data_IF_962386852261
#
_entry.id   IF_962386852261
#
_cell.length_a   1.000
_cell.length_b   1.000
_cell.length_c   1.000
_cell.angle_alpha   90.00
_cell.angle_beta   90.00
_cell.angle_gamma   90.00
#
_symmetry.space_group_name_H-M   'P 1'
#
loop_
_entity.id
_entity.type
_entity.pdbx_description
1 polymer ?
#
# COMPACT_ATOMS: atom_id res chain seq x y z
N UNK A 1 50.12 56.09 -12.13
CA UNK A 1 49.73 55.28 -10.46
C UNK A 1 48.28 55.72 -10.36
N UNK A 2 47.53 56.94 -10.34
CA UNK A 2 46.11 56.74 -10.68
C UNK A 2 46.00 55.97 -11.45
N UNK A 3 45.92 56.17 -12.90
CA UNK A 3 45.56 55.07 -13.66
C UNK A 3 45.50 53.77 -13.52
N UNK A 4 46.58 53.38 -12.74
CA UNK A 4 47.25 51.98 -12.50
C UNK A 4 46.05 51.68 -11.14
N UNK A 5 45.76 52.82 -10.37
CA UNK A 5 44.90 52.01 -9.06
C UNK A 5 43.52 52.34 -9.68
N UNK A 6 43.19 52.92 -10.72
CA UNK A 6 41.87 53.14 -10.83
C UNK A 6 41.26 51.60 -12.23
N UNK A 7 42.15 50.76 -13.00
CA UNK A 7 42.46 49.82 -13.42
C UNK A 7 42.53 48.75 -12.59
N UNK A 8 42.83 48.51 -11.56
CA UNK A 8 42.96 47.45 -10.38
C UNK A 8 41.87 47.81 -9.52
N UNK A 9 41.18 49.00 -9.15
CA UNK A 9 39.41 49.25 -8.61
C UNK A 9 38.63 48.85 -9.87
N UNK A 10 38.75 48.95 -10.76
CA UNK A 10 37.56 48.51 -11.72
C UNK A 10 37.82 47.22 -12.36
N UNK A 11 39.16 46.04 -11.42
CA UNK A 11 39.32 44.53 -11.97
C UNK A 11 38.52 44.09 -10.29
N UNK A 12 38.72 44.76 -9.17
CA UNK A 12 38.03 44.55 -7.82
C UNK A 12 36.75 45.05 -7.89
N UNK A 13 35.97 45.49 -9.14
CA UNK A 13 34.38 45.75 -9.11
C UNK A 13 33.83 44.83 -9.86
N UNK A 14 34.76 44.34 -11.03
CA UNK A 14 34.26 43.06 -11.57
C UNK A 14 34.85 41.64 -10.67
N UNK A 15 35.45 41.99 -9.51
CA UNK A 15 35.22 40.59 -8.79
C UNK A 15 33.61 40.11 -9.17
N UNK A 16 33.14 39.12 -9.49
CA UNK A 16 31.58 38.63 -9.78
C UNK A 16 31.57 38.54 -8.14
N UNK A 17 30.50 39.16 -7.60
CA UNK A 17 30.11 38.64 -6.09
C UNK A 17 29.65 37.38 -6.56
N UNK A 18 30.77 36.13 -6.54
CA UNK A 18 30.59 34.97 -6.19
C UNK A 18 29.29 35.08 -4.82
N UNK A 19 28.12 35.47 -5.03
CA UNK A 19 27.10 34.90 -3.42
C UNK A 19 27.78 33.12 -3.77
N UNK A 20 28.50 32.87 -3.04
CA UNK A 20 28.49 31.54 -2.20
C UNK A 20 26.84 31.15 -2.29
N UNK A 21 27.02 30.63 -3.43
CA UNK A 21 25.64 29.69 -3.95
C UNK A 21 26.29 28.41 -3.16
N UNK A 22 26.05 27.82 -1.89
CA UNK A 22 26.14 26.92 -1.39
C UNK A 22 25.45 26.03 -2.07
N UNK A 23 25.59 24.64 -3.05
CA UNK A 23 25.21 24.13 -3.24
C UNK A 23 24.19 23.51 -2.32
N UNK A 24 22.60 23.32 -3.02
CA UNK A 24 21.85 22.70 -1.73
C UNK A 24 22.23 21.01 -1.44
N UNK A 25 22.17 20.74 -0.68
CA UNK A 25 22.93 19.20 0.08
C UNK A 25 21.39 18.29 -0.41
N UNK A 26 21.37 17.04 -0.83
CA UNK A 26 20.27 16.00 -1.17
C UNK A 26 20.80 14.60 -0.85
N UNK A 27 19.79 14.24 0.23
CA UNK A 27 19.98 13.09 1.04
C UNK A 27 19.85 11.88 0.14
N UNK A 28 19.96 11.42 -0.62
CA UNK A 28 19.47 9.49 -0.99
C UNK A 28 19.47 8.77 -0.08
N UNK A 29 18.24 8.25 -0.27
CA UNK A 29 17.97 6.53 0.43
C UNK A 29 17.13 5.66 -0.32
N UNK A 30 16.93 4.86 0.28
CA UNK A 30 16.20 3.39 -0.08
C UNK A 30 16.17 2.28 0.44
N UNK A 31 14.68 1.59 0.43
CA UNK A 31 14.67 0.40 0.93
C UNK A 31 15.12 -0.76 0.13
N UNK A 32 15.26 -1.58 0.58
CA UNK A 32 15.50 -3.31 -0.16
C UNK A 32 14.23 -3.66 -0.91
N UNK A 33 14.53 -3.37 -1.88
CA UNK A 33 13.22 -3.98 -3.36
C UNK A 33 13.81 -5.26 -3.52
N UNK A 34 14.76 -5.19 -4.20
CA UNK A 34 15.23 -6.22 -5.44
C UNK A 34 16.23 -6.78 -4.44
N UNK A 35 17.72 -6.77 -4.62
CA UNK A 35 18.99 -6.63 -3.86
C UNK A 35 20.05 -5.46 -3.51
N UNK A 36 20.72 -6.12 -2.44
CA UNK A 36 21.75 -4.92 -1.96
C UNK A 36 22.98 -4.03 -3.29
N UNK A 37 22.93 -5.04 -4.38
CA UNK A 37 24.19 -4.51 -4.79
C UNK A 37 22.90 -3.78 -6.17
N UNK A 38 22.09 -4.22 -6.55
CA UNK A 38 21.10 -3.55 -7.73
C UNK A 38 20.54 -2.19 -7.43
N UNK A 39 19.85 -2.66 -5.97
CA UNK A 39 19.26 -0.99 -5.64
C UNK A 39 20.12 0.29 -5.31
N UNK A 40 21.62 -0.31 -4.70
CA UNK A 40 22.40 0.70 -4.62
C UNK A 40 23.40 1.20 -5.78
N UNK A 41 23.11 0.30 -7.06
CA UNK A 41 23.46 0.98 -8.34
C UNK A 41 22.43 2.03 -9.01
N UNK A 42 21.23 1.41 -8.53
CA UNK A 42 19.95 2.56 -8.51
C UNK A 42 20.09 3.57 -8.20
N UNK A 43 20.69 3.77 -6.99
CA UNK A 43 20.60 5.17 -6.19
C UNK A 43 21.71 6.01 -6.85
N UNK A 44 22.58 5.01 -6.79
CA UNK A 44 24.17 5.90 -7.50
C UNK A 44 24.02 6.25 -9.14
N UNK A 45 22.94 5.61 -9.83
CA UNK A 45 22.93 6.08 -11.21
C UNK A 45 22.31 7.36 -10.92
N UNK A 46 20.63 7.51 -9.87
CA UNK A 46 20.12 8.14 -10.40
C UNK A 46 21.06 9.18 -9.71
N UNK A 47 21.80 9.56 -8.38
CA UNK A 47 22.55 10.40 -8.13
C UNK A 47 23.63 11.09 -8.89
N UNK A 48 24.24 10.52 -10.02
CA UNK A 48 25.17 10.87 -11.05
C UNK A 48 24.09 11.75 -11.41
N UNK A 49 23.52 11.54 -12.23
CA UNK A 49 22.19 12.26 -12.97
C UNK A 49 21.65 13.68 -12.71
N UNK A 50 21.45 13.65 -10.86
CA UNK A 50 21.24 14.63 -10.41
C UNK A 50 22.42 15.45 -10.51
N UNK A 51 23.28 15.02 -10.04
CA UNK A 51 25.14 16.08 -9.97
C UNK A 51 24.93 16.78 -11.19
N UNK A 52 24.91 15.57 -12.42
CA UNK A 52 24.78 16.55 -14.03
C UNK A 52 23.81 17.20 -14.87
N UNK A 53 22.52 16.78 -14.46
CA UNK A 53 21.24 17.83 -14.73
C UNK A 53 21.48 19.24 -14.10
N UNK A 54 21.83 19.04 -12.69
CA UNK A 54 21.55 20.41 -11.69
C UNK A 54 23.01 21.15 -11.80
N UNK A 55 23.89 20.47 -13.01
CA UNK A 55 25.38 21.42 -12.95
C UNK A 55 25.46 21.69 -12.08
N UNK A 56 25.78 20.92 -10.59
CA UNK A 56 26.64 20.80 -9.84
C UNK A 56 25.68 21.55 -8.41
N UNK A 57 24.63 22.35 -9.03
CA UNK A 57 23.82 23.25 -7.87
C UNK A 57 22.94 22.49 -6.95
N UNK A 58 23.21 21.01 -7.00
CA UNK A 58 22.64 20.17 -6.01
C UNK A 58 23.62 18.91 -6.05
N UNK A 59 24.19 19.20 -4.29
CA UNK A 59 25.19 17.88 -4.22
C UNK A 59 24.44 16.60 -2.97
N UNK A 60 24.89 15.21 -4.12
CA UNK A 60 23.72 14.51 -3.75
C UNK A 60 24.76 13.60 -2.90
N UNK A 61 23.99 13.09 -1.48
CA UNK A 61 25.08 12.30 -0.33
C UNK A 61 23.93 11.10 -0.55
N UNK A 62 24.66 10.26 -0.79
CA UNK A 62 23.76 8.72 -1.23
C UNK A 62 24.24 8.55 0.53
N UNK A 63 22.86 7.89 0.94
CA UNK A 63 23.23 6.93 2.31
C UNK A 63 23.44 5.64 2.03
N UNK A 64 25.05 5.89 3.27
CA UNK A 64 25.54 4.78 3.35
C UNK A 64 25.25 3.50 3.85
N UNK A 65 23.36 3.42 4.61
CA UNK A 65 22.97 2.69 4.90
C UNK A 65 21.45 1.99 4.14
N UNK A 66 22.08 3.03 3.34
CA UNK A 66 21.04 2.02 1.97
C UNK A 66 21.58 1.44 1.28
N UNK A 67 20.73 0.29 0.10
CA UNK A 67 19.35 0.10 0.17
C UNK A 67 19.42 -0.67 1.45
N UNK A 68 18.05 -0.58 2.74
CA UNK A 68 17.54 -1.32 3.69
C UNK A 68 16.63 -0.37 5.12
N UNK A 69 15.88 -0.69 5.63
CA UNK A 69 14.96 -0.73 6.10
C UNK A 69 15.14 0.63 7.27
N UNK A 70 14.45 1.68 7.46
CA UNK A 70 14.60 2.59 8.19
C UNK A 70 14.47 3.95 7.31
N UNK A 71 14.37 3.78 5.74
CA UNK A 71 14.78 4.93 5.40
C UNK A 71 13.87 5.76 5.44
N UNK A 72 12.82 6.11 5.61
CA UNK A 72 12.07 7.38 6.01
C UNK A 72 12.58 7.46 7.11
N UNK A 73 12.57 7.02 8.36
CA UNK A 73 13.29 7.63 9.76
C UNK A 73 14.96 8.12 9.41
N UNK A 74 15.63 7.56 8.42
CA UNK A 74 17.16 8.30 7.87
C UNK A 74 16.90 9.81 6.92
N UNK A 75 16.00 9.25 6.32
CA UNK A 75 15.46 10.73 5.55
C UNK A 75 15.50 11.92 6.33
N UNK A 76 14.50 11.12 7.10
CA UNK A 76 13.90 12.56 7.90
C UNK A 76 15.07 13.10 9.25
N UNK A 77 16.05 12.40 9.42
CA UNK A 77 17.12 12.29 10.62
C UNK A 77 18.31 13.14 9.44
N UNK A 78 18.30 12.95 8.50
CA UNK A 78 19.50 13.23 7.61
C UNK A 78 19.65 15.16 8.14
N UNK A 79 20.86 15.63 7.87
CA UNK A 79 21.08 17.26 8.15
C UNK A 79 21.50 17.89 6.79
N UNK A 80 20.28 17.03 6.12
CA UNK A 80 20.38 17.71 4.24
C UNK A 80 19.24 18.72 3.99
N UNK A 81 19.34 19.32 3.04
CA UNK A 81 18.39 20.75 2.62
C UNK A 81 17.28 19.87 2.18
N UNK A 82 17.30 18.87 1.39
CA UNK A 82 16.42 18.07 0.82
C UNK A 82 16.63 16.72 1.28
N UNK A 83 15.66 15.50 1.17
CA UNK A 83 15.69 14.53 1.15
C UNK A 83 14.44 13.79 0.38
N UNK A 84 15.26 12.96 0.06
CA UNK A 84 14.25 11.89 -1.48
C UNK A 84 14.99 10.40 -0.84
N UNK A 85 13.55 9.61 -0.57
CA UNK A 85 13.41 8.70 -0.07
C UNK A 85 13.06 7.07 -1.50
N UNK A 86 13.63 6.26 -1.57
CA UNK A 86 13.02 5.44 -3.29
C UNK A 86 12.53 3.94 -2.28
N UNK A 87 11.48 4.24 -2.07
CA UNK A 87 10.80 3.01 -1.66
C UNK A 87 9.11 2.42 -2.55
N UNK A 88 8.83 0.97 -2.21
CA UNK A 88 7.33 0.85 -1.85
C UNK A 88 5.94 1.48 -1.39
N UNK A 89 5.47 2.07 -1.78
CA UNK A 89 4.00 2.60 -1.08
C UNK A 89 4.10 1.80 0.30
N UNK A 90 4.29 2.73 1.43
CA UNK A 90 4.30 2.62 2.85
C UNK A 90 3.35 2.91 3.68
N UNK A 91 1.91 2.54 4.27
CA UNK A 91 1.72 3.69 4.87
C UNK A 91 2.14 4.55 6.31
N UNK A 92 3.06 3.21 6.85
CA UNK A 92 3.61 4.02 7.95
C UNK A 92 5.06 4.77 7.95
N UNK A 93 5.70 4.37 6.44
CA UNK A 93 6.71 5.43 5.88
C UNK A 93 6.04 7.07 5.49
N UNK A 94 4.48 7.12 4.68
CA UNK A 94 4.21 8.16 4.70
C UNK A 94 3.57 8.58 6.16
N UNK A 95 3.22 8.12 6.56
CA UNK A 95 2.94 8.98 8.32
C UNK A 95 3.97 9.37 8.82
N UNK A 96 4.96 8.92 8.73
CA UNK A 96 6.30 9.42 9.36
C UNK A 96 7.00 10.48 8.47
N UNK A 97 7.20 10.64 7.60
CA UNK A 97 7.54 11.50 6.65
C UNK A 97 6.85 12.62 6.60
N UNK A 98 5.18 11.99 6.54
CA UNK A 98 4.34 13.42 6.55
C UNK A 98 4.10 14.22 8.30
N UNK A 99 4.31 13.47 8.97
CA UNK A 99 3.91 14.02 10.19
C UNK A 99 5.67 14.71 10.22
N UNK A 100 6.43 14.59 9.89
CA UNK A 100 8.25 15.44 9.82
C UNK A 100 7.85 16.43 8.84
N UNK A 101 7.39 16.45 7.52
CA UNK A 101 7.45 17.45 6.41
C UNK A 101 6.62 18.38 7.22
N UNK A 102 5.17 18.11 7.74
CA UNK A 102 4.31 19.37 8.27
C UNK A 102 5.09 19.97 9.70
N UNK A 103 6.01 19.80 9.98
CA UNK A 103 6.54 20.58 10.82
C UNK A 103 8.37 20.72 10.78
N UNK A 104 8.58 20.64 9.35
CA UNK A 104 9.73 21.00 8.99
C UNK A 104 9.55 21.80 7.60
N UNK A 105 11.01 22.53 7.57
CA UNK A 105 11.26 23.03 6.32
C UNK A 105 11.87 22.40 5.69
N UNK A 106 12.03 21.45 6.13
CA UNK A 106 13.32 20.27 5.10
C UNK A 106 12.05 20.13 3.72
N UNK A 107 12.47 20.15 2.64
CA UNK A 107 12.05 19.59 1.66
C UNK A 107 11.98 18.12 1.73
N UNK A 108 10.53 17.14 1.28
CA UNK A 108 10.58 15.70 1.00
C UNK A 108 10.35 15.10 -0.04
N UNK A 109 10.97 14.52 -1.13
CA UNK A 109 10.19 13.64 -2.27
C UNK A 109 10.09 11.94 -1.64
N UNK A 110 9.14 12.03 -2.56
CA UNK A 110 9.04 10.69 -2.21
C UNK A 110 8.91 9.46 -3.58
N UNK A 111 9.65 9.05 -3.61
CA UNK A 111 9.77 7.66 -5.16
C UNK A 111 9.55 6.53 -5.04
N UNK A 112 7.87 6.72 -5.53
CA UNK A 112 7.03 5.04 -5.64
C UNK A 112 7.79 4.54 -6.59
N UNK A 113 8.58 3.21 -5.87
CA UNK A 113 9.15 2.35 -7.40
C UNK A 113 8.44 0.63 -6.83
N UNK A 114 7.09 0.95 -6.49
CA UNK A 114 6.12 0.35 -7.17
C UNK A 114 5.02 0.51 -7.83
N UNK A 115 4.28 -0.49 -8.20
CA UNK A 115 2.83 -0.27 -9.47
C UNK A 115 1.53 0.44 -8.51
N UNK A 116 1.77 0.35 -7.39
CA UNK A 116 0.63 1.13 -6.65
C UNK A 116 0.28 2.51 -6.84
N UNK A 117 -0.77 2.67 -7.94
CA UNK A 117 -0.76 4.79 -8.32
C UNK A 117 -1.32 5.43 -7.29
N UNK A 118 -0.41 5.83 -6.82
CA UNK A 118 -1.29 7.28 -5.53
C UNK A 118 -1.74 8.27 -6.35
N UNK A 119 -2.48 8.29 -7.23
CA UNK A 119 -3.00 9.32 -7.73
C UNK A 119 -4.06 8.74 -8.27
N UNK A 120 -4.61 7.88 -7.65
CA UNK A 120 -5.71 6.74 -8.22
C UNK A 120 -6.23 5.64 -6.81
N UNK A 121 -5.53 5.36 -6.63
CA UNK A 121 -5.54 4.17 -4.89
C UNK A 121 -6.45 5.54 -3.90
N UNK A 122 -7.51 4.61 -3.37
CA UNK A 122 -8.53 5.01 -2.43
C UNK A 122 -8.11 5.16 -1.22
N UNK A 123 -7.07 3.90 -0.56
CA UNK A 123 -6.97 3.92 0.42
C UNK A 123 -5.24 2.97 0.10
N UNK A 124 -4.69 3.27 1.04
CA UNK A 124 -3.27 2.24 1.72
C UNK A 124 -3.46 1.70 2.72
N UNK A 125 -3.16 0.63 3.16
CA UNK A 125 -3.38 -0.18 3.73
C UNK A 125 -1.82 -0.12 4.92
N UNK A 126 -2.05 0.02 6.08
CA UNK A 126 -0.65 -0.07 7.23
C UNK A 126 0.00 -1.97 6.79
N UNK A 127 0.95 -1.74 6.22
CA UNK A 127 2.00 -2.68 6.58
C UNK A 127 2.07 -3.42 8.06
N UNK A 128 1.88 -4.43 8.65
CA UNK A 128 2.28 -5.04 10.07
C UNK A 128 3.59 -5.92 10.07
N UNK A 129 4.61 -6.14 8.98
CA UNK A 129 5.68 -6.61 8.62
C UNK A 129 7.11 -5.43 9.18
N UNK A 130 6.26 -4.42 9.53
CA UNK A 130 7.23 -3.12 9.73
C UNK A 130 6.89 -2.70 10.88
N UNK A 131 7.67 -2.30 12.03
CA UNK A 131 7.62 -1.88 13.56
C UNK A 131 7.28 -0.33 13.58
N UNK A 132 6.61 0.30 12.16
CA UNK A 132 6.85 1.93 12.18
C UNK A 132 5.45 2.37 13.11
N UNK A 133 4.26 1.65 13.66
CA UNK A 133 3.29 2.52 14.38
C UNK A 133 2.31 1.82 15.25
N UNK A 134 2.01 2.27 15.76
CA UNK A 134 0.94 2.09 17.06
C UNK A 134 0.03 1.35 16.72
N UNK A 135 -0.67 0.62 17.18
CA UNK A 135 -1.67 -0.28 16.78
C UNK A 135 -3.01 0.15 16.78
N UNK A 136 -3.02 1.46 16.86
CA UNK A 136 -4.23 2.26 16.52
C UNK A 136 -3.54 2.97 15.15
N UNK A 137 -2.94 2.97 14.81
CA UNK A 137 -2.58 3.21 13.06
C UNK A 137 -2.89 1.81 12.47
N UNK A 138 -4.17 2.19 11.13
CA UNK A 138 -4.73 1.36 9.97
C UNK A 138 -3.92 1.45 8.48
N UNK A 139 -3.99 2.51 8.40
CA UNK A 139 -3.48 3.01 7.18
C UNK A 139 -3.69 4.24 6.89
N UNK A 140 -4.15 4.65 5.33
CA UNK A 140 -4.25 6.09 5.15
C UNK A 140 -5.77 5.71 3.54
N UNK A 141 -6.08 6.81 4.00
CA UNK A 141 -7.21 6.90 2.85
C UNK A 141 -6.47 8.25 1.75
N UNK A 142 -6.79 7.99 0.64
CA UNK A 142 -6.08 9.27 -0.32
C UNK A 142 -4.49 9.55 -0.20
N UNK A 143 -3.81 8.51 -0.34
CA UNK A 143 -2.11 8.65 -0.37
C UNK A 143 -1.77 9.52 -0.69
N UNK A 144 -2.31 9.74 -2.12
CA UNK A 144 -1.16 10.41 -2.38
C UNK A 144 -1.43 12.11 -2.51
N UNK A 145 -2.99 12.07 -2.22
CA UNK A 145 -3.50 13.62 -1.39
C UNK A 145 -2.59 13.79 -0.16
N UNK A 146 -3.11 13.05 0.39
CA UNK A 146 -2.03 12.78 2.18
C UNK A 146 -0.56 13.28 1.94
N UNK A 147 0.24 12.76 1.25
CA UNK A 147 1.61 13.30 0.71
C UNK A 147 1.59 14.59 0.63
N UNK A 148 0.79 15.16 -0.72
CA UNK A 148 1.08 15.84 -1.30
C UNK A 148 0.50 17.42 -0.03
N UNK A 149 -0.41 16.95 0.70
CA UNK A 149 -1.18 17.92 2.18
C UNK A 149 0.00 17.90 2.79
N UNK A 150 0.48 17.40 3.09
CA UNK A 150 1.66 17.58 4.08
C UNK A 150 3.04 18.13 3.15
N UNK A 151 2.80 18.28 1.95
CA UNK A 151 4.20 19.47 1.33
C UNK A 151 5.26 18.22 0.59
N UNK A 152 4.39 16.92 0.19
CA UNK A 152 5.75 15.89 0.18
C UNK A 152 5.58 15.55 -1.58
N UNK A 153 6.36 15.92 -2.04
CA UNK A 153 6.50 15.77 -3.32
C UNK A 153 6.28 14.23 -4.04
N UNK A 154 5.71 13.40 -4.82
CA UNK A 154 5.97 12.17 -5.26
C UNK A 154 6.11 11.84 -6.65
N UNK A 155 7.38 11.34 -6.75
CA UNK A 155 7.59 10.40 -8.51
C UNK A 155 7.30 9.07 -8.37
N UNK A 156 6.45 8.28 -9.68
CA UNK A 156 5.58 7.19 -9.83
C UNK A 156 6.51 6.55 -10.84
N UNK A 157 7.67 6.36 -11.05
CA UNK A 157 8.29 6.01 -12.35
C UNK A 157 7.79 4.94 -13.06
N UNK A 158 6.94 3.53 -12.32
CA UNK A 158 6.49 2.52 -12.99
C UNK A 158 4.99 3.07 -13.66
N UNK A 159 4.61 4.03 -13.70
CA UNK A 159 3.31 5.16 -14.10
C UNK A 159 3.82 4.95 -15.64
N UNK A 160 4.99 5.59 -15.46
CA UNK A 160 5.50 6.25 -16.88
C UNK A 160 6.17 4.95 -17.98
N UNK A 161 6.83 4.29 -16.97
CA UNK A 161 8.15 3.32 -17.54
C UNK A 161 7.19 1.93 -16.67
N UNK A 162 6.03 1.43 -17.64
CA UNK A 162 5.79 0.06 -16.93
C UNK A 162 5.80 -0.95 -17.30
N UNK A 163 6.88 -1.38 -18.61
CA UNK A 163 8.11 -2.23 -19.05
C UNK A 163 9.27 -2.12 -18.05
N UNK A 164 9.26 -1.31 -17.24
CA UNK A 164 10.55 -1.36 -16.23
C UNK A 164 10.44 -1.94 -14.97
N UNK A 165 8.95 -2.40 -15.01
CA UNK A 165 8.38 -3.40 -13.65
C UNK A 165 8.60 -5.13 -13.78
N UNK A 166 9.03 -5.19 -12.60
CA UNK A 166 8.84 -7.05 -12.16
C UNK A 166 8.31 -7.33 -10.81
N UNK A 167 7.31 -8.14 -10.63
CA UNK A 167 6.92 -8.54 -9.76
C UNK A 167 5.74 -7.24 -8.71
N UNK A 168 5.83 -6.38 -9.58
CA UNK A 168 4.95 -4.83 -9.19
C UNK A 168 5.83 -3.90 -8.58
N UNK A 169 7.11 -3.72 -8.72
CA UNK A 169 8.64 -2.86 -8.50
C UNK A 169 9.16 -2.98 -9.26
N UNK A 170 10.57 -1.69 -9.54
CA UNK A 170 11.33 -1.18 -10.45
C UNK A 170 12.14 -3.07 -9.80
N UNK A 171 12.78 -2.94 -11.21
CA UNK A 171 13.61 -4.51 -10.88
C UNK A 171 14.96 -4.47 -11.29
N UNK A 172 15.59 -3.41 -11.58
CA UNK A 172 16.12 -3.36 -12.62
C UNK A 172 17.57 -1.91 -12.91
N UNK A 173 18.44 -1.64 -12.75
CA UNK A 173 19.53 -1.06 -12.94
C UNK A 173 18.98 -0.42 -14.43
N UNK A 174 18.02 0.88 -14.66
CA UNK A 174 18.19 1.17 -16.01
C UNK A 174 18.04 2.41 -16.07
N UNK A 175 19.19 3.24 -17.04
CA UNK A 175 19.50 4.08 -16.93
C UNK A 175 18.60 5.14 -16.99
N UNK A 176 17.78 4.81 -18.65
CA UNK A 176 16.83 5.73 -19.12
C UNK A 176 15.40 6.06 -17.96
N UNK A 177 15.59 5.43 -17.17
CA UNK A 177 14.65 5.45 -15.97
C UNK A 177 15.20 6.11 -14.94
N UNK A 178 16.23 5.90 -14.67
CA UNK A 178 16.97 6.63 -13.85
C UNK A 178 17.23 7.76 -13.97
N UNK A 179 17.30 8.32 -15.10
CA UNK A 179 17.33 9.48 -15.83
C UNK A 179 16.30 9.88 -15.25
N UNK A 180 14.82 9.84 -15.78
CA UNK A 180 13.82 10.57 -15.38
C UNK A 180 13.31 10.85 -14.52
N UNK A 181 13.85 9.75 -13.04
CA UNK A 181 13.94 10.21 -11.88
C UNK A 181 14.51 11.25 -11.76
N UNK A 182 15.91 11.56 -11.81
CA UNK A 182 17.06 12.50 -11.36
C UNK A 182 16.07 13.80 -12.00
N UNK A 183 15.70 13.77 -13.63
CA UNK A 183 14.83 15.11 -13.80
C UNK A 183 13.82 15.16 -13.27
N UNK A 184 12.63 14.59 -12.82
CA UNK A 184 11.91 14.76 -11.87
C UNK A 184 12.35 15.24 -10.48
N UNK A 185 12.95 14.77 -10.04
CA UNK A 185 13.94 15.11 -8.33
C UNK A 185 14.34 16.52 -8.41
N UNK A 186 15.37 16.95 -10.05
CA UNK A 186 15.55 18.28 -10.31
C UNK A 186 14.63 19.32 -10.23
N UNK A 187 13.62 18.87 -10.93
CA UNK A 187 12.25 19.76 -11.21
C UNK A 187 11.28 20.22 -10.09
N UNK A 188 11.59 19.21 -9.43
CA UNK A 188 10.76 19.35 -7.84
C UNK A 188 11.41 20.47 -7.01
N UNK A 189 13.18 19.87 -6.59
CA UNK A 189 13.78 21.12 -5.80
C UNK A 189 13.79 22.17 -6.78
N UNK A 190 14.03 22.65 -8.10
CA UNK A 190 13.60 24.01 -8.66
C UNK A 190 12.05 24.66 -8.64
N UNK A 191 11.18 23.84 -8.37
CA UNK A 191 9.72 24.34 -7.88
C UNK A 191 9.46 24.46 -6.85
N UNK A 192 10.34 24.20 -5.88
CA UNK A 192 9.90 24.37 -4.20
C UNK A 192 9.88 25.10 -3.68
N UNK A 193 8.49 25.85 -3.06
CA UNK A 193 8.77 26.68 -2.36
C UNK A 193 8.52 26.93 -1.04
N UNK A 194 9.56 26.87 0.31
CA UNK A 194 8.50 27.00 1.41
C UNK A 194 7.72 28.12 2.05
N UNK A 195 6.71 29.04 0.80
CA UNK A 195 5.98 29.76 1.83
C UNK A 195 4.66 28.87 1.35
N UNK A 196 4.78 27.32 0.54
CA UNK A 196 3.76 26.36 0.84
C UNK A 196 3.65 26.10 1.87
N UNK A 197 1.59 26.30 2.72
CA UNK A 197 1.38 25.72 3.63
C UNK A 197 1.32 23.91 3.71
N UNK A 198 2.29 23.84 4.86
CA UNK A 198 2.19 22.47 5.10
C UNK A 198 1.08 21.83 5.81
N UNK A 199 0.27 21.43 5.66
CA UNK A 199 -0.84 20.88 6.69
C UNK A 199 -0.73 19.16 6.76
N UNK A 200 -0.51 18.57 7.15
CA UNK A 200 -0.50 17.40 7.84
C UNK A 200 -2.56 17.20 8.08
N UNK A 201 -2.76 16.38 7.24
CA UNK A 201 -4.46 16.26 6.72
C UNK A 201 -4.81 14.88 7.55
N UNK A 202 -5.07 14.92 9.28
CA UNK A 202 -5.91 14.04 9.95
C UNK A 202 -6.73 13.32 9.66
N UNK A 203 -7.58 13.91 9.24
CA UNK A 203 -8.86 12.83 8.62
C UNK A 203 -8.67 11.83 7.18
N UNK A 204 -7.25 12.36 6.93
CA UNK A 204 -7.32 10.83 6.23
C UNK A 204 -6.23 9.84 6.75
N UNK A 205 -6.28 10.15 7.96
CA UNK A 205 -5.55 8.86 8.79
C UNK A 205 -6.53 7.95 9.43
N UNK A 206 -6.80 6.56 9.11
CA UNK A 206 -7.26 5.75 9.28
C UNK A 206 -6.59 4.91 10.80
N UNK A 207 -7.54 4.89 11.46
CA UNK A 207 -7.55 4.63 12.76
C UNK A 207 -8.37 3.67 13.60
N UNK A 208 -7.58 2.45 14.43
CA UNK A 208 -8.54 1.65 15.46
C UNK A 208 -8.76 2.23 16.65
N UNK A 209 -9.77 2.37 16.79
CA UNK A 209 -10.72 3.29 17.65
C UNK A 209 -11.13 1.82 19.21
N UNK A 210 -11.19 0.72 18.07
CA UNK A 210 -11.27 -0.60 19.39
C UNK A 210 -10.08 -1.28 19.27
N UNK A 211 -9.30 -1.80 19.87
CA UNK A 211 -8.45 -2.56 20.08
C UNK A 211 -8.21 -4.02 19.12
N UNK A 212 -7.29 -4.20 17.74
CA UNK A 212 -7.40 -4.96 17.49
C UNK A 212 -7.48 -6.68 18.45
N UNK A 213 -6.75 -6.75 19.25
CA UNK A 213 -6.69 -7.65 20.27
C UNK A 213 -8.40 -7.72 21.14
N UNK A 214 -9.22 -6.95 20.83
CA UNK A 214 -10.55 -7.24 21.12
C UNK A 214 -11.24 -8.09 20.00
N UNK A 215 -11.14 -7.71 18.90
CA UNK A 215 -11.72 -8.46 17.54
C UNK A 215 -10.90 -9.92 17.38
N UNK A 216 -9.41 -9.82 17.65
CA UNK A 216 -8.62 -11.36 17.61
C UNK A 216 -9.16 -11.90 18.68
N UNK A 217 -9.39 -12.03 20.07
CA UNK A 217 -10.41 -12.49 21.09
C UNK A 217 -11.83 -13.04 20.55
N UNK A 218 -12.33 -12.48 19.84
CA UNK A 218 -13.45 -12.64 19.43
C UNK A 218 -13.31 -13.51 18.45
N UNK A 219 -12.45 -13.31 17.38
CA UNK A 219 -12.08 -14.61 16.61
C UNK A 219 -11.82 -15.64 17.30
N UNK A 220 -10.87 -16.21 18.14
CA UNK A 220 -10.43 -16.92 18.89
C UNK A 220 -12.02 -17.50 19.06
N UNK A 221 -12.76 -16.97 20.09
CA UNK A 221 -14.16 -17.63 20.71
C UNK A 221 -14.54 -17.98 20.03
N UNK A 222 -14.77 -17.39 18.47
CA UNK A 222 -15.58 -17.96 17.40
C UNK A 222 -15.01 -19.42 16.76
N UNK A 223 -13.75 -19.31 16.69
CA UNK A 223 -13.07 -20.53 16.02
C UNK A 223 -13.13 -21.74 16.97
N UNK A 224 -12.98 -21.47 18.58
CA UNK A 224 -13.03 -22.41 19.43
C UNK A 224 -14.70 -23.02 19.94
N UNK A 225 -16.19 -22.22 19.28
CA UNK A 225 -17.03 -22.56 19.23
C UNK A 225 -17.37 -23.89 18.55
N UNK A 226 -18.27 -25.30 18.85
CA UNK A 226 -18.79 -25.95 18.04
C UNK A 226 -20.18 -25.48 17.77
N UNK A 227 -20.06 -24.22 17.20
CA UNK A 227 -21.53 -23.48 16.87
C UNK A 227 -21.55 -23.48 15.06
N UNK A 228 -21.63 -24.41 14.77
CA UNK A 228 -21.79 -24.35 12.89
C UNK A 228 -23.01 -23.32 12.93
N UNK A 229 -24.14 -23.23 13.02
CA UNK A 229 -24.98 -22.11 13.51
C UNK A 229 -24.72 -20.62 13.21
N UNK A 230 -23.62 -20.29 13.91
CA UNK A 230 -23.60 -19.19 14.18
C UNK A 230 -24.66 -18.37 15.05
N UNK A 231 -25.25 -18.53 15.64
CA UNK A 231 -26.47 -18.49 16.63
C UNK A 231 -25.73 -17.68 18.27
N UNK A 232 -24.44 -17.28 18.38
CA UNK A 232 -24.05 -17.09 19.36
C UNK A 232 -23.38 -15.41 19.65
N UNK A 233 -22.90 -15.22 20.73
CA UNK A 233 -21.65 -14.45 20.91
C UNK A 233 -20.08 -14.73 21.27
N UNK A 234 -19.48 -13.88 20.41
CA UNK A 234 -18.42 -14.49 20.51
C UNK A 234 -16.92 -13.07 21.50
N UNK A 235 -16.74 -13.21 22.52
CA UNK A 235 -16.62 -12.18 23.21
C UNK A 235 -17.49 -11.14 23.17
N UNK A 236 -19.10 -11.19 23.74
CA UNK A 236 -19.80 -10.16 23.86
C UNK A 236 -20.09 -9.75 22.26
N UNK A 237 -19.35 -9.94 21.22
CA UNK A 237 -19.93 -9.76 19.66
C UNK A 237 -21.16 -10.70 19.65
N UNK A 238 -21.67 -10.30 18.41
CA UNK A 238 -22.76 -11.32 17.36
C UNK A 238 -21.76 -11.85 16.09
N UNK A 239 -22.30 -12.79 15.77
CA UNK A 239 -21.34 -13.51 14.20
C UNK A 239 -21.98 -11.83 13.28
N UNK A 240 -22.75 -11.30 13.37
CA UNK A 240 -22.37 -10.54 12.09
C UNK A 240 -21.42 -9.34 12.25
N UNK A 241 -21.76 -9.14 13.74
CA UNK A 241 -20.77 -7.85 14.88
C UNK A 241 -19.08 -8.47 14.13
N UNK A 242 -18.52 -9.87 14.47
CA UNK A 242 -17.36 -10.20 14.25
C UNK A 242 -17.23 -9.82 12.98
N UNK A 243 -18.28 -10.54 12.00
CA UNK A 243 -18.08 -10.05 10.59
C UNK A 243 -18.06 -8.37 10.18
N UNK A 244 -18.66 -7.95 10.78
CA UNK A 244 -18.27 -6.64 10.62
C UNK A 244 -16.69 -6.30 10.84
N UNK A 245 -16.40 -6.46 12.29
CA UNK A 245 -15.14 -6.26 12.51
C UNK A 245 -13.88 -7.14 11.41
N UNK A 246 -13.95 -8.20 11.37
CA UNK A 246 -12.55 -8.50 10.89
C UNK A 246 -13.12 -7.96 9.18
N UNK A 247 -13.89 -8.12 8.74
CA UNK A 247 -14.43 -7.09 7.72
C UNK A 247 -13.32 -6.17 7.29
N UNK A 248 -14.29 -4.87 8.44
CA UNK A 248 -13.06 -3.77 8.59
C UNK A 248 -11.70 -3.66 8.25
N UNK A 249 -11.35 -5.12 9.56
CA UNK A 249 -10.23 -4.74 9.75
C UNK A 249 -8.81 -4.97 8.24
N UNK A 250 -9.51 -6.72 8.13
CA UNK A 250 -8.86 -6.77 6.58
C UNK A 250 -9.07 -5.67 5.57
N UNK A 251 -10.05 -4.86 5.44
CA UNK A 251 -10.09 -3.90 4.09
C UNK A 251 -9.65 -2.83 4.74
N UNK A 252 -8.74 -2.76 6.21
CA UNK A 252 -8.11 -1.24 6.35
C UNK A 252 -9.02 -0.04 6.75
N UNK A 253 -10.28 -0.46 6.87
CA UNK A 253 -11.55 0.85 7.50
C UNK A 253 -11.18 1.06 8.72
N UNK A 254 -10.32 0.45 9.38
CA UNK A 254 -10.15 0.89 10.66
C UNK A 254 -10.75 -0.18 11.84
N UNK A 255 -10.58 -0.15 13.12
CA UNK A 255 -11.39 -1.08 14.02
C UNK A 255 -12.11 -0.35 14.70
N UNK A 256 -13.89 0.20 15.23
CA UNK A 256 -14.64 1.27 15.63
C UNK A 256 -15.71 -0.07 16.03
N UNK A 257 -16.23 0.44 17.26
CA UNK A 257 -17.54 -0.34 17.80
C UNK A 257 -18.68 -0.47 16.73
N UNK A 258 -18.97 -2.03 16.21
CA UNK A 258 -19.80 -2.41 15.42
C UNK A 258 -21.17 -1.75 15.92
N UNK A 259 -21.83 -1.55 15.14
CA UNK A 259 -23.25 -1.25 14.95
C UNK A 259 -23.96 -2.18 15.21
N UNK A 260 -25.34 -2.28 15.51
CA UNK A 260 -26.07 -3.74 16.11
C UNK A 260 -26.68 -4.27 14.46
N UNK A 261 -26.05 -4.82 14.02
CA UNK A 261 -26.30 -5.79 12.06
C UNK A 261 -26.58 -6.66 12.50
N UNK A 262 -28.00 -7.15 12.05
CA UNK A 262 -28.75 -8.00 11.91
C UNK A 262 -28.22 -9.05 10.46
N UNK A 263 -28.46 -10.27 11.71
CA UNK A 263 -28.30 -11.37 10.65
C UNK A 263 -28.59 -11.51 8.80
N UNK A 264 -27.99 -12.13 8.02
CA UNK A 264 -28.41 -12.59 6.59
C UNK A 264 -30.01 -13.09 6.59
N UNK A 265 -30.29 -12.69 5.37
CA UNK A 265 -32.06 -13.12 5.40
C UNK A 265 -32.07 -14.57 4.85
N UNK A 266 -31.00 -15.37 4.19
CA UNK A 266 -31.04 -16.42 3.40
C UNK A 266 -29.97 -17.18 3.17
N UNK A 267 -29.01 -17.24 4.13
CA UNK A 267 -27.18 -17.48 3.84
C UNK A 267 -27.23 -18.39 2.66
N UNK A 268 -26.35 -18.21 2.05
CA UNK A 268 -25.94 -19.63 0.80
C UNK A 268 -25.29 -20.32 1.73
N UNK A 269 -25.52 -21.48 1.83
CA UNK A 269 -25.20 -22.71 2.61
C UNK A 269 -23.69 -23.42 1.81
N UNK A 270 -23.64 -22.86 1.12
CA UNK A 270 -22.62 -23.41 0.33
C UNK A 270 -21.55 -22.57 -0.80
N UNK A 271 -20.49 -22.16 -0.79
CA UNK A 271 -20.01 -21.00 -1.67
C UNK A 271 -19.53 -21.90 -2.38
N UNK A 272 -19.39 -21.26 -3.95
CA UNK A 272 -19.76 -21.94 -5.28
C UNK A 272 -18.26 -21.49 -5.74
N UNK A 273 -17.20 -22.23 -6.63
CA UNK A 273 -16.54 -22.12 -7.48
C UNK A 273 -15.05 -21.19 -6.53
N UNK A 274 -15.52 -21.11 -5.89
CA UNK A 274 -14.34 -20.45 -5.21
C UNK A 274 -12.89 -21.66 -5.67
N UNK A 275 -11.48 -20.54 -5.25
CA UNK A 275 -10.50 -21.44 -5.08
C UNK A 275 -9.99 -22.10 -3.80
N UNK A 276 -8.94 -23.13 -3.86
CA UNK A 276 -8.30 -23.32 -3.19
C UNK A 276 -7.32 -22.75 -1.82
N UNK A 277 -7.12 -21.62 -2.44
CA UNK A 277 -6.52 -20.00 -1.52
C UNK A 277 -6.45 -19.06 -2.25
N UNK A 278 -6.14 -18.05 -1.42
CA UNK A 278 -6.41 -16.59 -2.12
C UNK A 278 -5.59 -15.89 -1.49
N UNK A 279 -4.76 -14.78 -1.63
CA UNK A 279 -3.73 -14.05 -1.69
C UNK A 279 -4.60 -13.27 -0.45
N UNK A 280 -3.78 -12.53 0.52
CA UNK A 280 -4.01 -11.62 1.49
C UNK A 280 -4.91 -10.39 0.96
N UNK A 281 -4.35 -9.84 -0.58
CA UNK A 281 -4.99 -8.56 -1.25
C UNK A 281 -6.26 -9.32 -1.50
N UNK A 282 -6.41 -10.45 -1.86
CA UNK A 282 -8.37 -11.01 -2.26
C UNK A 282 -9.01 -10.80 -1.16
N UNK A 283 -8.90 -11.17 0.10
CA UNK A 283 -9.33 -11.29 1.42
C UNK A 283 -9.33 -9.64 1.75
N UNK A 284 -8.55 -8.96 1.35
CA UNK A 284 -8.27 -7.32 2.09
C UNK A 284 -10.01 -7.43 1.09
N UNK A 285 -10.07 -7.10 -0.57
CA UNK A 285 -10.80 -6.72 -1.30
C UNK A 285 -12.54 -7.30 -0.99
N UNK A 286 -12.37 -8.51 -0.76
CA UNK A 286 -13.62 -9.26 -0.01
C UNK A 286 -13.96 -8.59 1.40
N UNK A 287 -12.95 -8.47 2.59
CA UNK A 287 -13.39 -7.80 3.67
C UNK A 287 -13.89 -5.72 3.01
N UNK A 288 -13.52 -5.39 1.92
CA UNK A 288 -14.37 -3.65 2.00
C UNK A 288 -15.70 -4.23 1.56
N UNK A 289 -15.45 -5.19 0.13
CA UNK A 289 -16.92 -5.58 -0.21
C UNK A 289 -17.81 -6.15 1.39
N UNK A 290 -17.91 -6.81 1.92
CA UNK A 290 -18.48 -7.45 3.22
C UNK A 290 -18.95 -5.78 4.09
N UNK A 291 -17.70 -5.13 4.62
CA UNK A 291 -18.00 -3.65 5.65
C UNK A 291 -18.68 -3.07 4.44
N UNK A 292 -18.42 -2.93 3.52
CA UNK A 292 -19.56 -1.95 2.80
C UNK A 292 -20.72 -2.34 2.60
N UNK A 293 -20.73 -3.46 2.47
CA UNK A 293 -22.46 -4.13 1.98
C UNK A 293 -23.44 -3.57 3.81
N UNK A 294 -22.28 -4.00 4.79
CA UNK A 294 -23.22 -4.31 5.71
C UNK A 294 -23.47 -2.47 6.15
N UNK A 295 -22.52 -1.96 6.17
CA UNK A 295 -22.84 -0.54 6.24
C UNK A 295 -23.83 0.39 5.85
N UNK A 296 -24.36 -0.43 4.56
CA UNK A 296 -25.36 0.13 3.56
C UNK A 296 -26.57 -0.45 4.04
N UNK A 297 -26.15 -2.01 4.32
CA UNK A 297 -27.86 -2.52 4.32
C UNK A 297 -28.19 -3.09 5.84
N UNK A 298 -27.24 -2.37 6.51
CA UNK A 298 -27.49 -2.78 8.11
C UNK A 298 -27.33 -4.63 8.61
N UNK A 299 -27.28 -5.20 7.76
CA UNK A 299 -27.02 -6.41 8.02
C UNK A 299 -26.00 -7.26 7.12
N UNK A 300 -25.66 -8.51 7.74
CA UNK A 300 -24.84 -9.57 6.88
C UNK A 300 -25.33 -9.78 5.51
N UNK A 301 -24.12 -10.07 4.94
CA UNK A 301 -25.04 -10.52 3.90
C UNK A 301 -25.05 -12.16 3.88
N UNK A 302 -26.13 -12.39 2.69
CA UNK A 302 -26.03 -13.95 2.34
C UNK A 302 -25.30 -14.73 1.89
N UNK A 303 -24.20 -13.52 0.58
CA UNK A 303 -23.16 -14.43 0.70
C UNK A 303 -22.21 -13.10 -0.17
N UNK A 304 -21.12 -12.94 -0.11
CA UNK A 304 -20.75 -12.27 -1.80
C UNK A 304 -20.48 -12.55 -3.31
N UNK A 305 -19.90 -11.90 -4.19
CA UNK A 305 -19.52 -12.66 -5.00
C UNK A 305 -18.16 -11.75 -5.51
N UNK A 306 -16.84 -12.17 -5.62
CA UNK A 306 -15.90 -12.44 -5.91
C UNK A 306 -15.07 -12.87 -7.06
N UNK A 307 -14.54 -11.93 -7.78
CA UNK A 307 -14.04 -13.33 -9.15
C UNK A 307 -14.66 -14.62 -9.63
N UNK A 308 -15.89 -14.06 -9.80
CA UNK A 308 -16.90 -15.23 -9.88
C UNK A 308 -17.21 -16.43 -9.37
N UNK A 309 -16.36 -16.55 -7.86
CA UNK A 309 -17.22 -17.26 -7.11
C UNK A 309 -17.95 -16.65 -6.36
N UNK A 310 -19.02 -17.53 -5.33
CA UNK A 310 -20.15 -17.43 -4.58
C UNK A 310 -19.72 -17.62 -3.67
N UNK A 311 -19.49 -16.38 -2.41
CA UNK A 311 -18.53 -16.62 -1.13
C UNK A 311 -19.63 -16.92 0.07
N UNK A 312 -20.17 -17.90 0.78
CA UNK A 312 -21.17 -17.89 1.63
C UNK A 312 -20.62 -16.94 2.74
N UNK A 313 -21.85 -16.75 3.55
CA UNK A 313 -21.61 -15.60 5.09
C UNK A 313 -20.60 -16.74 5.98
N UNK A 314 -21.46 -18.17 6.53
CA UNK A 314 -20.51 -18.85 6.78
C UNK A 314 -18.42 -19.30 6.65
N UNK A 315 -18.55 -19.54 5.10
CA UNK A 315 -16.89 -19.31 5.05
C UNK A 315 -16.48 -17.88 5.25
N UNK A 316 -16.90 -16.91 4.98
CA UNK A 316 -16.05 -15.65 5.07
C UNK A 316 -16.09 -15.23 6.34
N UNK A 317 -17.02 -15.50 7.41
CA UNK A 317 -17.03 -15.23 8.70
C UNK A 317 -15.61 -16.27 9.24
N UNK A 318 -15.53 -17.66 9.17
CA UNK A 318 -14.75 -18.61 9.41
C UNK A 318 -13.25 -17.93 8.90
N UNK A 319 -13.28 -17.79 7.67
CA UNK A 319 -11.82 -17.30 6.95
C UNK A 319 -10.97 -16.22 7.69
N UNK A 320 -12.24 -14.93 7.93
CA UNK A 320 -11.54 -14.03 8.48
C UNK A 320 -11.09 -13.91 9.88
N UNK A 321 -12.38 -15.03 10.57
CA UNK A 321 -12.04 -15.39 11.83
C UNK A 321 -10.65 -15.62 12.11
N UNK A 322 -10.36 -16.93 11.44
CA UNK A 322 -8.73 -17.36 11.68
C UNK A 322 -7.84 -16.63 10.97
N UNK A 323 -7.97 -15.67 9.89
CA UNK A 323 -7.04 -14.28 9.29
C UNK A 323 -6.48 -13.60 10.65
N UNK A 324 -7.31 -13.27 11.84
CA UNK A 324 -7.23 -12.10 12.92
C UNK A 324 -7.38 -12.71 13.80
N UNK A 325 -7.11 -14.13 14.00
CA UNK A 325 -7.48 -14.68 15.76
C UNK A 325 -6.00 -14.51 16.25
N UNK A 326 -4.97 -14.16 16.18
CA UNK A 326 -3.49 -13.96 16.55
C UNK A 326 -3.26 -12.59 16.39
N UNK A 327 -4.38 -12.27 16.10
CA UNK A 327 -3.86 -10.67 16.04
C UNK A 327 -3.70 -9.73 17.48
N UNK A 328 -3.10 -10.22 18.36
CA UNK A 328 -3.01 -9.68 20.06
C UNK A 328 -1.89 -8.66 20.05
N UNK A 329 -1.22 -8.54 19.60
CA UNK A 329 -0.13 -7.71 19.42
C UNK A 329 0.61 -7.13 18.43
N UNK A 330 1.41 -5.98 18.22
CA UNK A 330 2.17 -6.07 16.83
C UNK A 330 3.30 -6.72 16.58
N UNK A 331 3.71 -7.76 17.21
CA UNK A 331 4.36 -8.79 16.43
C UNK A 331 3.79 -10.38 15.88
N UNK A 332 2.75 -9.84 15.58
CA UNK A 332 1.47 -10.88 15.63
C UNK A 332 0.64 -10.67 14.54
N UNK A 333 0.57 -9.66 14.33
CA UNK A 333 -0.32 -8.63 13.14
C UNK A 333 0.34 -8.74 11.75
N UNK A 334 0.70 -9.11 11.66
CA UNK A 334 1.45 -9.43 10.31
C UNK A 334 0.88 -10.86 9.35
N UNK A 335 0.54 -10.41 8.22
CA UNK A 335 -0.20 -11.30 6.76
C UNK A 335 0.31 -12.12 6.45
N UNK A 336 0.55 -13.21 6.23
CA UNK A 336 0.90 -14.40 5.24
C UNK A 336 0.56 -13.97 3.81
N UNK A 337 1.40 -14.04 2.94
CA UNK A 337 1.04 -13.76 1.09
C UNK A 337 -0.59 -14.21 0.89
N UNK A 338 -0.43 -15.52 1.33
CA UNK A 338 -1.71 -16.30 0.71
C UNK A 338 -1.83 -17.52 1.56
N UNK A 339 -3.34 -17.78 1.92
CA UNK A 339 -3.97 -18.75 2.99
C UNK A 339 -4.73 -19.38 2.55
N UNK A 340 -4.63 -20.48 2.42
CA UNK A 340 -5.78 -21.99 1.82
C UNK A 340 -7.30 -21.29 2.87
N UNK A 341 -8.00 -21.50 1.66
CA UNK A 341 -9.19 -21.19 1.84
C UNK A 341 -10.36 -22.71 2.22
N UNK A 342 -10.82 -22.54 4.03
CA UNK A 342 -11.71 -23.31 4.25
C UNK A 342 -13.41 -23.22 4.54
N UNK A 343 -13.77 -24.38 3.73
CA UNK A 343 -15.29 -24.57 4.00
C UNK A 343 -16.31 -24.76 5.65
N UNK A 344 -16.22 -24.51 5.99
CA UNK A 344 -17.50 -24.58 6.93
C UNK A 344 -18.16 -25.54 6.03
N UNK A 345 -19.30 -25.43 5.34
CA UNK A 345 -19.93 -26.57 4.59
C UNK A 345 -19.74 -26.95 3.56
N UNK A 346 -19.65 -28.14 3.39
CA UNK A 346 -18.82 -28.81 2.29
C UNK A 346 -20.22 -29.99 1.62
N UNK A 347 -20.37 -29.74 0.48
CA UNK A 347 -20.81 -31.29 -0.42
C UNK A 347 -20.46 -31.66 -1.71
N UNK A 348 -19.86 -32.68 -1.61
CA UNK A 348 -19.40 -33.47 -3.11
C UNK A 348 -20.49 -32.79 -4.12
N UNK A 349 -21.61 -33.16 -3.71
CA UNK A 349 -22.33 -32.26 -4.98
C UNK A 349 -21.74 -31.03 -5.89
N UNK A 350 -21.56 -30.18 -5.03
CA UNK A 350 -21.68 -28.37 -5.31
C UNK A 350 -19.67 -28.76 -5.82
N UNK A 351 -18.80 -29.62 -4.82
CA UNK A 351 -17.63 -29.78 -5.37
C UNK A 351 -17.13 -30.09 -6.99
N UNK A 352 -18.73 -31.18 -7.53
CA UNK A 352 -18.37 -31.83 -8.54
C UNK A 352 -19.13 -30.71 -9.80
N UNK A 353 -20.16 -29.95 -9.24
CA UNK A 353 -20.39 -29.06 -9.91
C UNK A 353 -19.93 -28.08 -11.04
N UNK A 354 -18.51 -27.85 -11.01
CA UNK A 354 -17.59 -26.70 -11.94
C UNK A 354 -17.27 -27.99 -13.21
N UNK A 355 -17.06 -29.36 -12.61
CA UNK A 355 -16.65 -30.74 -13.73
C UNK A 355 -17.59 -30.68 -14.54
N UNK A 356 -19.14 -31.04 -13.85
CA UNK A 356 -20.00 -31.64 -14.61
C UNK A 356 -20.51 -30.94 -16.04
N UNK A 357 -20.27 -28.96 -15.36
CA UNK A 357 -20.43 -28.01 -15.96
C UNK A 357 -20.02 -28.49 -17.71
N UNK A 358 -18.28 -28.73 -17.31
CA UNK A 358 -17.17 -28.86 -18.36
C UNK A 358 -17.55 -29.55 -19.28
N UNK A 359 -18.27 -30.76 -18.66
CA UNK A 359 -18.57 -32.06 -19.40
C UNK A 359 -20.11 -31.99 -20.33
N UNK A 360 -20.66 -30.62 -19.76
CA UNK A 360 -22.04 -30.30 -20.52
C UNK A 360 -21.32 -29.69 -21.74
N UNK A 361 -20.79 -28.88 -21.23
CA UNK A 361 -20.04 -27.83 -22.54
C UNK A 361 -19.90 -28.17 -23.48
N UNK A 362 -18.43 -29.57 -23.30
CA UNK A 362 -17.49 -30.48 -24.34
C UNK A 362 -18.85 -31.07 -24.98
N UNK A 363 -19.95 -31.76 -24.37
CA UNK A 363 -21.29 -33.08 -24.99
C UNK A 363 -22.09 -31.53 -25.93
N UNK A 364 -22.03 -30.73 -25.97
CA UNK A 364 -22.88 -29.20 -26.70
C UNK A 364 -22.11 -29.08 -27.96
N UNK A 365 -20.49 -28.93 -27.34
CA UNK A 365 -19.59 -28.23 -28.37
C UNK A 365 -19.74 -29.91 -29.53
N UNK A 366 -19.37 -30.56 -29.00
CA UNK A 366 -19.60 -32.21 -29.98
C UNK A 366 -20.77 -32.59 -30.85
N UNK A 367 -22.09 -32.15 -30.33
CA UNK A 367 -23.04 -32.60 -30.74
C UNK A 367 -23.10 -31.13 -31.80
N UNK A 368 -22.55 -29.69 -31.79
CA UNK A 368 -22.51 -29.12 -32.74
C UNK A 368 -21.60 -29.59 -33.71
N UNK A 369 -20.59 -30.24 -33.68
CA UNK A 369 -19.70 -30.71 -34.35
C UNK A 369 -20.37 -31.31 -35.61
N UNK A 370 -21.03 -32.38 -34.72
CA UNK A 370 -21.79 -33.24 -35.45
C UNK A 370 -23.21 -32.92 -36.65
N UNK A 371 -23.54 -32.04 -35.59
CA UNK A 371 -24.51 -31.07 -36.76
C UNK A 371 -24.21 -30.63 -38.27
N UNK A 372 -22.71 -29.81 -37.66
CA UNK A 372 -22.27 -29.12 -38.79
C UNK A 372 -21.67 -29.74 -39.58
N UNK A 373 -20.73 -31.11 -39.32
CA UNK A 373 -20.61 -31.90 -39.96
C UNK A 373 -21.89 -32.63 -41.52
N UNK A 374 -22.75 -33.30 -40.57
CA UNK A 374 -24.24 -33.83 -41.32
C UNK A 374 -24.49 -32.92 -42.21
N UNK A 375 -24.32 -31.45 -42.41
CA UNK A 375 -24.91 -30.93 -42.79
C UNK A 375 -24.29 -30.06 -44.26
N UNK A 376 -22.35 -30.64 -44.09
CA UNK A 376 -21.71 -30.77 -45.56
C UNK A 376 -21.63 -31.80 -46.40
#
# INVERSE_FOLDING_TARGET
>A
MKQLIIFLLAILIIVPTIQDVSAETLFLTSDNLIDPETDYNILSSIANFIEEISNGDINVIVDSQAPGPGEGTRAITSSSDISVTLAAACAGNFLEEAEYSANSNKQIIFVNSGNFNLDHEDSLRRAWDDNYSNITFAGLNEPGKFLNDAGIDYIQPLQEYPDAESNGYLDRNDDEVNRYIAEQIVESVNSYSNSTEKNLNTDLIVRNTLAPSVMAAASQAFLNSDNNEMTGTYNSYTAPQLLYLTSSYLGSNGLSEPKDYEEPSSPLKYSLFVKDSYSIYDYMTMGDIVSEYMDINGKAPDYISYNGAYISYYDLQHNFAKLTENHTDPSSMDFEREYPFEKVNDSILVNLLPILLIIIAILFIILIIKRVKIRK
#
